data_IF_117872415772
#
_entry.id   IF_117872415772
#
_cell.length_a   1.000
_cell.length_b   1.000
_cell.length_c   1.000
_cell.angle_alpha   90.00
_cell.angle_beta   90.00
_cell.angle_gamma   90.00
#
_symmetry.space_group_name_H-M   'P 1'
#
loop_
_entity.id
_entity.type
_entity.pdbx_description
1 polymer ?
#
# COMPACT_ATOMS: atom_id res chain seq x y z
N UNK A 1 12.17 -6.40 36.85
CA UNK A 1 11.41 -5.74 35.78
C UNK A 1 10.80 -7.05 35.25
N UNK A 2 9.37 -6.79 34.99
CA UNK A 2 8.64 -7.59 34.35
C UNK A 2 9.32 -7.94 32.81
N UNK A 3 9.29 -9.29 32.62
CA UNK A 3 9.38 -9.79 31.91
C UNK A 3 8.48 -9.08 30.14
N UNK A 4 9.42 -8.39 28.97
CA UNK A 4 8.50 -8.33 27.77
C UNK A 4 8.02 -9.20 27.08
N UNK A 5 7.00 -9.66 26.60
CA UNK A 5 6.30 -10.87 25.94
C UNK A 5 5.83 -10.09 24.73
N UNK A 6 6.10 -10.38 23.39
CA UNK A 6 5.68 -9.49 22.15
C UNK A 6 4.66 -10.28 21.97
N UNK A 7 3.83 -10.26 21.24
CA UNK A 7 2.57 -10.46 20.13
C UNK A 7 2.41 -9.86 18.82
N UNK A 8 2.82 -10.76 17.86
CA UNK A 8 2.80 -10.09 16.89
C UNK A 8 1.56 -10.86 15.99
N UNK A 9 1.37 -10.55 14.78
CA UNK A 9 0.49 -10.94 13.83
C UNK A 9 0.64 -10.79 12.40
N UNK A 10 1.88 -11.45 11.72
CA UNK A 10 2.45 -10.44 10.40
C UNK A 10 0.89 -10.51 9.28
N UNK A 11 0.44 -9.39 8.88
CA UNK A 11 -0.78 -9.43 8.13
C UNK A 11 -0.31 -10.08 6.69
N UNK A 12 -1.10 -11.11 5.89
CA UNK A 12 -1.09 -11.67 4.93
C UNK A 12 -1.75 -10.84 3.26
N UNK A 13 -0.82 -10.22 2.62
CA UNK A 13 -1.98 -9.72 1.57
C UNK A 13 -1.57 -10.51 0.21
N UNK A 14 -2.86 -10.56 -0.14
CA UNK A 14 -2.52 -11.34 -1.37
C UNK A 14 -3.81 -10.19 -2.84
N UNK A 15 -3.43 -10.73 -4.11
CA UNK A 15 -4.11 -10.34 -4.99
C UNK A 15 -3.51 -11.06 -6.20
N UNK A 16 -4.68 -11.06 -6.89
CA UNK A 16 -5.20 -11.49 -7.81
C UNK A 16 -3.75 -11.24 -9.19
N UNK A 17 -2.70 -11.09 -8.90
CA UNK A 17 -1.23 -10.24 -9.45
C UNK A 17 -1.40 -10.99 -11.05
N UNK A 18 -1.04 -11.73 -11.38
CA UNK A 18 -0.69 -12.41 -12.52
C UNK A 18 -2.09 -12.09 -13.43
N UNK A 19 -3.18 -12.31 -12.99
CA UNK A 19 -4.49 -12.54 -13.91
C UNK A 19 -4.77 -10.99 -14.37
N UNK A 20 -4.40 -9.72 -13.19
CA UNK A 20 -4.63 -8.60 -13.44
C UNK A 20 -3.31 -8.11 -14.41
N UNK A 21 -2.22 -8.60 -14.36
CA UNK A 21 -1.50 -8.27 -15.06
C UNK A 21 -1.21 -8.88 -16.34
N UNK A 22 -1.60 -9.66 -16.98
CA UNK A 22 -2.16 -10.08 -17.92
C UNK A 22 -3.33 -9.45 -18.59
N UNK A 23 -3.66 -9.25 -18.08
CA UNK A 23 -5.21 -8.61 -18.58
C UNK A 23 -4.88 -6.76 -19.19
N UNK A 24 -4.10 -6.28 -18.23
CA UNK A 24 -3.58 -4.78 -18.51
C UNK A 24 -2.36 -5.23 -19.67
N UNK A 25 -1.58 -6.11 -19.73
CA UNK A 25 -1.01 -6.01 -20.67
C UNK A 25 -1.65 -6.61 -22.23
N UNK A 26 -2.86 -7.55 -22.40
CA UNK A 26 -3.60 -7.78 -23.18
C UNK A 26 -4.42 -6.12 -23.64
N UNK A 27 -4.74 -5.77 -22.78
CA UNK A 27 -5.33 -4.00 -22.74
C UNK A 27 -4.18 -3.17 -23.21
N UNK A 28 -3.15 -2.79 -23.14
CA UNK A 28 -2.54 -1.94 -23.75
C UNK A 28 -1.84 -2.45 -24.94
N UNK A 29 -1.52 -3.90 -25.63
CA UNK A 29 -1.58 -4.46 -26.90
C UNK A 29 -2.80 -4.09 -27.63
N UNK A 30 -3.69 -3.80 -27.42
CA UNK A 30 -4.55 -3.55 -28.10
C UNK A 30 -5.16 -2.28 -28.24
N UNK A 31 -4.55 -1.30 -27.73
CA UNK A 31 -4.28 0.20 -27.44
C UNK A 31 -3.43 0.59 -28.74
N UNK A 32 -2.09 -0.08 -28.79
CA UNK A 32 -1.17 0.04 -29.01
C UNK A 32 -1.62 -0.26 -30.87
N UNK A 33 -2.40 -1.55 -31.39
CA UNK A 33 -2.51 -1.65 -32.14
C UNK A 33 -3.77 -1.28 -33.17
N UNK A 34 -4.43 0.13 -32.22
CA UNK A 34 -5.52 0.87 -32.60
C UNK A 34 -5.17 1.88 -34.02
N UNK A 35 -5.93 2.00 -35.13
CA UNK A 35 -5.52 2.97 -36.30
C UNK A 35 -5.92 3.98 -35.97
N UNK A 36 -5.14 5.03 -36.41
CA UNK A 36 -5.98 6.61 -35.54
C UNK A 36 -6.66 6.66 -36.48
N UNK A 37 -8.01 6.60 -36.91
CA UNK A 37 -9.26 7.05 -37.60
C UNK A 37 -10.00 7.43 -36.70
N UNK A 38 -11.40 8.11 -37.13
CA UNK A 38 -12.15 8.85 -36.39
C UNK A 38 -12.72 7.47 -35.10
N UNK A 39 -12.94 6.51 -35.96
CA UNK A 39 -13.64 5.59 -35.08
C UNK A 39 -12.25 4.85 -33.82
N UNK A 40 -11.10 4.53 -34.67
CA UNK A 40 -10.03 4.30 -33.47
C UNK A 40 -9.79 5.19 -32.26
N UNK A 41 -9.88 6.94 -32.86
CA UNK A 41 -9.60 7.71 -32.29
C UNK A 41 -10.49 7.53 -30.25
N UNK A 42 -11.89 7.07 -31.33
CA UNK A 42 -12.96 7.21 -30.14
C UNK A 42 -12.52 5.85 -29.16
N UNK A 43 -12.34 4.77 -29.60
CA UNK A 43 -11.66 3.74 -28.99
C UNK A 43 -10.37 4.12 -28.64
N UNK A 44 -9.89 4.41 -28.78
CA UNK A 44 -8.43 5.00 -27.73
C UNK A 44 -8.69 6.10 -26.84
N UNK A 45 -9.42 6.83 -26.77
CA UNK A 45 -10.07 7.73 -25.64
C UNK A 45 -10.56 7.12 -24.52
N UNK A 46 -11.77 5.84 -25.26
CA UNK A 46 -12.29 4.66 -24.28
C UNK A 46 -11.55 3.99 -23.35
N UNK A 47 -10.33 3.41 -23.90
CA UNK A 47 -9.34 2.49 -23.71
C UNK A 47 -8.75 3.67 -22.50
N UNK A 48 -8.30 5.12 -22.55
CA UNK A 48 -7.50 5.24 -21.94
C UNK A 48 -8.25 5.67 -20.78
N UNK A 49 -9.26 6.58 -21.09
CA UNK A 49 -10.59 6.22 -19.79
C UNK A 49 -10.57 4.93 -19.52
N UNK A 50 -10.71 3.94 -19.27
CA UNK A 50 -10.62 2.48 -18.72
C UNK A 50 -9.10 2.28 -17.85
N UNK A 51 -8.10 2.71 -18.67
CA UNK A 51 -6.95 2.60 -17.95
C UNK A 51 -6.28 3.41 -16.51
N UNK A 52 -6.91 4.49 -16.96
CA UNK A 52 -6.84 5.73 -16.00
C UNK A 52 -7.73 5.51 -14.76
N UNK A 53 -8.99 4.75 -15.20
CA UNK A 53 -9.56 4.40 -14.07
C UNK A 53 -9.08 2.90 -12.86
N UNK A 54 -8.43 2.26 -13.80
CA UNK A 54 -8.20 1.18 -13.04
C UNK A 54 -6.69 1.73 -12.35
N UNK A 55 -5.52 2.45 -12.97
CA UNK A 55 -4.63 3.19 -11.94
C UNK A 55 -5.12 3.40 -10.72
N UNK A 56 -6.26 4.43 -10.78
CA UNK A 56 -6.79 5.19 -9.39
C UNK A 56 -7.46 3.60 -8.74
N UNK A 57 -7.79 3.26 -9.26
CA UNK A 57 -8.45 1.66 -8.07
C UNK A 57 -7.12 1.51 -7.40
N UNK A 58 -6.14 0.96 -8.53
CA UNK A 58 -5.12 0.42 -7.87
C UNK A 58 -4.57 0.91 -6.78
N UNK A 59 -4.47 2.65 -6.89
CA UNK A 59 -3.53 3.37 -6.20
C UNK A 59 -4.62 3.74 -5.04
N UNK A 60 -6.28 3.68 -4.89
CA UNK A 60 -6.51 3.59 -3.86
C UNK A 60 -6.50 2.44 -2.79
N UNK A 61 -6.51 1.65 -3.67
CA UNK A 61 -6.42 0.22 -2.88
C UNK A 61 -5.23 0.12 -1.74
N UNK A 62 -3.74 0.84 -2.64
CA UNK A 62 -2.84 0.70 -1.39
C UNK A 62 -2.58 1.52 -0.89
N UNK A 63 -3.09 2.61 -0.94
CA UNK A 63 -3.18 4.05 0.14
C UNK A 63 -4.13 3.29 1.20
N UNK A 64 -5.18 2.99 1.03
CA UNK A 64 -5.98 2.50 1.75
C UNK A 64 -5.35 0.95 2.97
N UNK A 65 -4.60 -0.06 2.18
CA UNK A 65 -3.88 -1.22 2.70
C UNK A 65 -2.83 -0.31 3.97
N UNK A 66 -2.39 0.62 2.93
CA UNK A 66 -1.34 1.47 4.08
C UNK A 66 -1.12 1.85 4.80
N UNK A 67 -2.51 2.22 5.20
CA UNK A 67 -3.28 3.27 6.33
C UNK A 67 -3.27 2.29 7.35
N UNK A 68 -4.09 1.39 6.59
CA UNK A 68 -4.10 -0.24 7.79
C UNK A 68 -3.78 -0.40 8.94
N UNK A 69 -1.83 -0.60 7.89
CA UNK A 69 -1.37 -1.41 8.22
C UNK A 69 -0.19 -0.62 9.11
N UNK A 70 0.01 1.15 8.60
CA UNK A 70 0.53 1.64 10.01
C UNK A 70 -0.09 2.29 11.23
N UNK A 71 -1.45 2.04 11.30
CA UNK A 71 -2.36 2.46 11.98
C UNK A 71 -1.54 1.52 13.59
N UNK A 72 -1.36 -0.02 13.57
CA UNK A 72 -1.51 -0.66 15.07
C UNK A 72 0.80 -0.70 14.91
N UNK A 73 1.15 -0.12 14.06
CA UNK A 73 2.61 0.10 14.09
C UNK A 73 2.88 1.43 14.45
N UNK A 74 2.37 2.23 14.36
CA UNK A 74 2.49 3.68 15.22
C UNK A 74 2.00 3.31 16.54
N UNK A 75 1.27 2.81 16.73
CA UNK A 75 0.89 2.43 18.34
C UNK A 75 1.50 1.79 19.23
N UNK A 76 2.27 0.51 18.76
CA UNK A 76 3.68 0.18 18.85
C UNK A 76 4.68 0.77 19.56
N UNK A 77 5.24 2.01 18.44
CA UNK A 77 6.13 2.45 18.12
C UNK A 77 5.80 3.63 19.54
N UNK A 78 4.76 4.08 19.48
CA UNK A 78 4.07 5.35 20.96
C UNK A 78 4.54 4.71 22.06
N UNK A 79 4.40 2.90 22.13
CA UNK A 79 4.53 2.44 23.88
C UNK A 79 6.18 2.27 23.66
N UNK A 80 6.62 1.89 22.70
CA UNK A 80 8.11 2.16 22.56
C UNK A 80 8.72 2.73 23.47
N UNK A 81 8.05 4.20 22.69
CA UNK A 81 9.07 5.62 23.19
C UNK A 81 8.48 5.49 24.32
N UNK A 82 7.53 5.50 24.93
CA UNK A 82 7.02 5.81 26.45
C UNK A 82 7.57 4.95 27.45
N UNK A 83 8.34 3.47 26.98
CA UNK A 83 8.80 2.64 27.76
C UNK A 83 10.10 3.44 28.22
N UNK A 84 10.93 3.45 26.52
CA UNK A 84 11.79 3.54 27.05
C UNK A 84 12.26 5.16 27.68
N UNK A 85 11.48 6.05 27.68
CA UNK A 85 11.25 6.94 28.30
C UNK A 85 10.95 7.16 29.70
N UNK A 86 10.27 5.55 29.93
CA UNK A 86 10.72 5.79 31.35
C UNK A 86 12.19 5.17 32.04
N UNK A 87 12.93 4.00 31.61
CA UNK A 87 14.19 3.83 31.38
C UNK A 87 14.94 4.86 31.67
N UNK A 88 15.25 6.00 30.59
CA UNK A 88 15.63 7.02 30.41
C UNK A 88 15.67 8.04 31.44
N UNK A 89 14.39 8.13 31.75
CA UNK A 89 14.15 9.02 32.88
C UNK A 89 14.56 8.51 34.17
N UNK A 90 14.93 7.32 34.23
CA UNK A 90 15.30 6.22 35.21
C UNK A 90 17.10 6.42 35.35
N UNK A 91 17.19 6.31 34.27
CA UNK A 91 18.52 6.36 33.89
C UNK A 91 19.36 7.27 33.97
N UNK A 92 17.90 8.21 33.73
CA UNK A 92 19.15 9.75 33.61
C UNK A 92 19.21 10.39 34.90
N UNK A 93 18.17 9.58 35.90
CA UNK A 93 18.45 10.22 37.26
C UNK A 93 19.48 9.46 37.74
N UNK A 94 19.40 8.42 37.15
CA UNK A 94 20.79 7.58 38.05
C UNK A 94 21.81 7.94 37.44
N UNK A 95 21.63 7.92 36.37
CA UNK A 95 23.01 8.79 35.37
C UNK A 95 23.41 9.64 35.97
N UNK A 96 22.80 10.41 36.78
CA UNK A 96 23.41 11.51 37.17
C UNK A 96 24.07 11.69 37.42
#
# INVERSE_FOLDING_TARGET
VKEIVLNKQLPIINMNFEEVKASLIETTEKYKGIIVTEEGLKDCKATQKELAGVRNKIDDYRKAIKREMEKPIKEFEGQCKELIGLVEXXXXXXXX
#
